data_IF_675940204330
#
_entry.id   IF_675940204330
#
_cell.length_a   1.000
_cell.length_b   1.000
_cell.length_c   1.000
_cell.angle_alpha   90.00
_cell.angle_beta   90.00
_cell.angle_gamma   90.00
#
_symmetry.space_group_name_H-M   'P 1'
#
loop_
_entity.id
_entity.type
_entity.pdbx_description
1 polymer ?
#
# COMPACT_ATOMS: atom_id res chain seq x y z
N UNK A 1 -59.85 -41.60 -29.90
CA UNK A 1 -60.92 -41.24 -28.79
C UNK A 1 -60.47 -40.78 -27.23
N UNK A 2 -59.92 -39.26 -27.23
CA UNK A 2 -60.18 -38.70 -25.85
C UNK A 2 -60.52 -39.35 -24.76
N UNK A 3 -59.39 -39.01 -23.67
CA UNK A 3 -59.28 -38.68 -21.92
C UNK A 3 -60.46 -39.86 -21.15
N UNK A 4 -60.04 -40.11 -19.83
CA UNK A 4 -59.68 -38.89 -18.83
C UNK A 4 -59.14 -39.92 -17.67
N UNK A 5 -58.47 -38.78 -17.21
CA UNK A 5 -58.46 -38.73 -15.40
C UNK A 5 -57.80 -40.00 -14.61
N UNK A 6 -57.12 -40.27 -13.46
CA UNK A 6 -56.29 -38.69 -12.82
C UNK A 6 -55.64 -39.05 -11.62
N UNK A 7 -54.71 -38.19 -11.26
CA UNK A 7 -53.97 -38.05 -10.04
C UNK A 7 -53.73 -39.23 -9.01
N UNK A 8 -52.38 -39.27 -8.23
CA UNK A 8 -52.16 -38.83 -6.97
C UNK A 8 -50.58 -39.31 -6.92
N UNK A 9 -49.72 -38.49 -6.48
CA UNK A 9 -48.30 -39.05 -5.36
C UNK A 9 -46.43 -38.32 -6.02
N UNK A 10 -46.45 -37.06 -5.44
CA UNK A 10 -45.25 -36.50 -5.46
C UNK A 10 -44.64 -37.10 -4.67
N UNK A 11 -43.31 -37.25 -5.15
CA UNK A 11 -42.17 -36.75 -4.12
C UNK A 11 -40.48 -36.68 -4.98
N UNK A 12 -40.04 -35.25 -5.22
CA UNK A 12 -39.33 -35.38 -6.20
C UNK A 12 -37.90 -35.31 -4.94
N UNK A 13 -37.13 -36.06 -5.16
CA UNK A 13 -35.54 -36.20 -4.48
C UNK A 13 -34.26 -35.66 -5.33
N UNK A 14 -34.28 -34.06 -4.93
CA UNK A 14 -33.34 -33.28 -5.34
C UNK A 14 -32.04 -33.38 -4.56
N UNK A 15 -30.83 -34.55 -5.02
CA UNK A 15 -29.79 -34.56 -4.51
C UNK A 15 -28.62 -33.10 -4.34
N UNK A 16 -29.35 -32.10 -3.31
CA UNK A 16 -28.13 -30.60 -3.46
C UNK A 16 -26.30 -31.78 -3.77
N UNK A 17 -25.96 -31.84 -4.41
CA UNK A 17 -24.36 -31.94 -4.02
C UNK A 17 -23.24 -30.41 -3.71
N UNK A 18 -23.96 -29.99 -2.28
CA UNK A 18 -22.80 -29.36 -1.85
C UNK A 18 -21.32 -29.45 -1.31
N UNK A 19 -20.47 -29.03 -2.85
CA UNK A 19 -19.45 -29.54 -3.03
C UNK A 19 -18.98 -27.65 -2.48
N UNK A 20 -18.53 -27.46 -1.62
CA UNK A 20 -17.36 -27.19 -0.40
C UNK A 20 -17.47 -25.39 -0.99
N UNK A 21 -18.27 -24.68 -0.77
CA UNK A 21 -17.47 -22.92 -0.29
C UNK A 21 -16.19 -23.23 0.41
N UNK A 22 -15.09 -23.05 -0.51
CA UNK A 22 -13.89 -22.49 0.22
C UNK A 22 -14.69 -21.74 1.13
N UNK A 23 -14.40 -21.85 2.71
CA UNK A 23 -13.68 -20.49 3.97
C UNK A 23 -12.48 -20.51 4.06
N UNK A 24 -12.33 -19.18 3.30
CA UNK A 24 -10.78 -18.53 3.78
C UNK A 24 -10.97 -17.61 3.42
N UNK A 25 -11.06 -16.45 4.42
CA UNK A 25 -10.70 -15.27 5.33
C UNK A 25 -10.90 -15.25 6.34
N UNK A 26 -10.47 -15.27 7.42
CA UNK A 26 -10.98 -15.03 9.13
C UNK A 26 -10.69 -13.34 8.80
N UNK A 27 -12.32 -13.10 9.34
CA UNK A 27 -12.68 -11.99 9.33
C UNK A 27 -11.96 -11.35 10.22
N UNK A 28 -11.18 -10.42 10.22
CA UNK A 28 -10.55 -9.29 10.55
C UNK A 28 -11.52 -8.32 10.82
N UNK A 29 -12.20 -8.18 12.04
CA UNK A 29 -13.69 -7.11 12.91
C UNK A 29 -13.31 -5.78 11.61
N UNK A 30 -12.29 -5.61 11.17
CA UNK A 30 -12.08 -4.23 10.60
C UNK A 30 -13.93 -3.42 10.41
N UNK A 31 -14.34 -2.38 10.16
CA UNK A 31 -14.83 -1.72 10.15
C UNK A 31 -14.77 -1.37 8.30
N UNK A 32 -15.63 -1.28 7.52
CA UNK A 32 -15.62 -0.55 6.06
C UNK A 32 -15.63 1.06 6.36
N UNK A 33 -15.32 1.83 4.98
CA UNK A 33 -15.32 3.08 6.01
C UNK A 33 -15.51 3.38 4.30
N UNK A 34 -15.86 4.83 4.17
CA UNK A 34 -16.10 5.55 2.78
C UNK A 34 -14.82 5.93 2.22
N UNK A 35 -14.83 5.82 0.89
CA UNK A 35 -13.30 6.28 0.34
C UNK A 35 -13.14 6.67 -0.79
N UNK A 36 -12.49 7.06 -1.34
CA UNK A 36 -12.05 7.98 -2.54
C UNK A 36 -10.40 7.60 -3.18
N UNK A 37 -9.90 7.20 -4.62
CA UNK A 37 -9.10 7.06 -5.08
C UNK A 37 -7.79 5.83 -4.57
N UNK A 38 -6.75 6.37 -4.95
CA UNK A 38 -5.89 4.46 -4.69
C UNK A 38 -4.58 5.18 -4.37
N UNK A 39 -3.84 4.80 -3.32
CA UNK A 39 -2.37 4.92 -2.98
C UNK A 39 -1.41 4.62 -4.16
N UNK A 40 -0.42 5.65 -4.78
CA UNK A 40 0.39 5.18 -6.16
C UNK A 40 1.26 5.86 -6.51
N UNK A 41 2.61 5.79 -6.72
CA UNK A 41 3.57 6.94 -7.50
C UNK A 41 3.14 7.18 -8.72
N UNK A 42 2.80 8.45 -8.81
CA UNK A 42 2.64 9.45 -10.59
C UNK A 42 4.08 8.93 -11.23
N UNK A 43 4.90 8.47 -10.87
CA UNK A 43 6.62 7.94 -11.83
C UNK A 43 6.14 6.47 -12.19
N UNK A 44 5.82 5.74 -11.40
CA UNK A 44 5.30 4.22 -11.27
C UNK A 44 4.22 4.05 -11.89
N UNK A 45 3.24 5.04 -11.88
CA UNK A 45 2.40 4.30 -12.60
C UNK A 45 1.77 3.59 -13.42
N UNK A 46 2.91 3.74 -14.85
CA UNK A 46 2.81 3.20 -16.35
C UNK A 46 3.08 2.18 -16.11
N UNK A 47 3.53 1.49 -15.11
CA UNK A 47 4.61 -0.03 -14.39
C UNK A 47 3.48 -0.90 -14.16
N UNK A 48 2.37 -0.24 -12.86
CA UNK A 48 2.33 -0.92 -12.28
C UNK A 48 0.55 -1.18 -12.19
N UNK A 49 0.07 -0.54 -12.75
CA UNK A 49 -1.45 -0.37 -13.17
C UNK A 49 -1.63 -0.25 -12.14
N UNK A 50 -1.38 0.46 -10.50
CA UNK A 50 -2.55 0.36 -9.60
C UNK A 50 -3.02 1.23 -9.25
N UNK A 51 -3.31 2.42 -10.55
CA UNK A 51 -4.68 3.39 -10.89
C UNK A 51 -5.32 2.97 -11.62
N UNK A 52 -5.37 1.79 -12.08
CA UNK A 52 -5.92 0.65 -12.77
C UNK A 52 -7.01 -0.41 -11.79
N UNK A 53 -7.12 -0.08 -11.04
CA UNK A 53 -7.47 -1.36 -10.02
C UNK A 53 -9.15 -0.96 -9.78
N UNK A 54 -9.61 -1.92 -9.70
CA UNK A 54 -11.45 -2.00 -9.56
C UNK A 54 -11.55 -2.38 -8.02
N UNK A 55 -13.15 -2.25 -7.98
CA UNK A 55 -13.76 -2.68 -6.75
C UNK A 55 -12.92 -2.48 -4.83
N UNK A 56 -12.78 -1.03 -5.17
CA UNK A 56 -11.69 -0.36 -3.72
C UNK A 56 -13.09 -0.69 -2.91
N UNK A 57 -12.78 -1.10 -1.79
CA UNK A 57 -12.99 -1.02 -0.55
C UNK A 57 -12.04 -0.85 0.69
N UNK A 58 -12.33 0.23 1.54
CA UNK A 58 -11.78 1.38 2.58
C UNK A 58 -12.10 0.49 3.66
N UNK A 59 -10.96 0.58 4.61
CA UNK A 59 -11.29 -0.14 6.28
C UNK A 59 -10.95 1.45 6.96
N UNK A 60 -11.77 1.55 8.46
CA UNK A 60 -11.18 2.53 9.27
C UNK A 60 -9.79 2.61 9.97
N UNK A 61 -9.29 3.12 9.65
CA UNK A 61 -7.45 3.00 10.09
C UNK A 61 -7.55 2.40 11.52
N UNK A 62 -5.72 1.85 11.85
CA UNK A 62 -6.48 1.72 13.18
C UNK A 62 -4.92 2.18 13.75
N UNK A 63 -4.46 2.55 14.97
CA UNK A 63 -3.23 3.14 15.26
C UNK A 63 -2.55 1.98 15.64
N UNK A 64 -0.57 2.16 15.05
CA UNK A 64 0.13 0.61 14.86
C UNK A 64 0.35 -0.19 15.59
N UNK A 65 0.49 -0.24 17.10
CA UNK A 65 0.14 -0.91 18.17
C UNK A 65 -1.03 -1.29 17.69
N UNK A 66 -2.11 -1.60 17.44
CA UNK A 66 -3.39 -2.31 17.66
C UNK A 66 -3.39 -2.97 16.21
N UNK A 67 -2.42 -2.44 15.38
CA UNK A 67 -2.10 -3.32 14.24
C UNK A 67 -2.08 -5.08 13.49
N UNK A 68 -1.40 -5.43 14.58
CA UNK A 68 -0.74 -7.05 14.79
C UNK A 68 -2.37 -7.86 15.39
N UNK A 69 -3.35 -7.09 16.40
CA UNK A 69 -4.32 -7.94 16.66
C UNK A 69 -6.02 -7.26 15.62
N UNK A 70 -5.56 -6.30 14.86
CA UNK A 70 -6.54 -6.01 13.83
C UNK A 70 -6.67 -5.94 12.21
N UNK A 71 -5.30 -6.32 11.71
CA UNK A 71 -5.39 -6.58 11.05
C UNK A 71 -5.15 -8.11 10.24
N UNK A 72 -5.96 -8.51 8.97
CA UNK A 72 -6.02 -9.97 8.76
C UNK A 72 -4.41 -10.68 8.75
N UNK A 73 -4.00 -11.96 8.93
CA UNK A 73 -3.13 -12.43 9.08
C UNK A 73 -2.46 -12.26 7.58
N UNK A 74 -2.41 -12.28 6.59
CA UNK A 74 -2.06 -12.19 5.51
C UNK A 74 -1.55 -10.82 5.24
N UNK A 75 -2.18 -9.31 5.94
CA UNK A 75 -1.27 -8.62 5.58
C UNK A 75 -0.94 -8.24 6.93
N UNK A 76 -0.99 -8.17 7.97
CA UNK A 76 -0.32 -8.50 9.78
C UNK A 76 1.52 -8.92 9.28
N UNK A 77 1.57 -9.92 8.46
CA UNK A 77 2.74 -10.44 8.59
C UNK A 77 3.71 -9.78 7.64
N UNK A 78 3.17 -8.46 7.08
CA UNK A 78 3.80 -7.92 6.04
C UNK A 78 3.80 -6.21 6.67
N UNK A 79 3.72 -5.92 7.57
CA UNK A 79 3.42 -5.12 8.61
C UNK A 79 4.96 -4.92 9.30
N UNK A 80 5.94 -4.50 9.42
CA UNK A 80 7.08 -4.67 10.41
C UNK A 80 6.86 -2.81 11.21
N UNK A 81 6.98 -2.80 12.39
CA UNK A 81 7.14 -1.80 12.93
C UNK A 81 8.42 -1.07 13.14
N UNK A 82 8.41 0.12 12.22
CA UNK A 82 9.99 0.93 12.73
C UNK A 82 10.07 1.22 14.33
N UNK A 83 11.03 1.64 14.63
CA UNK A 83 11.71 2.12 16.01
C UNK A 83 11.25 3.29 15.58
N UNK A 84 10.38 4.72 16.44
CA UNK A 84 10.00 5.77 16.16
C UNK A 84 11.54 6.71 16.34
N UNK A 85 12.36 6.21 17.18
CA UNK A 85 13.82 6.63 17.63
C UNK A 85 14.29 6.53 16.86
N UNK A 86 14.32 5.65 16.02
CA UNK A 86 15.37 5.50 14.59
C UNK A 86 14.62 6.79 13.48
N UNK A 87 13.73 7.56 13.69
CA UNK A 87 13.61 8.39 12.98
C UNK A 87 13.85 9.82 13.10
N UNK A 88 14.30 10.13 11.82
CA UNK A 88 15.02 11.59 12.30
C UNK A 88 14.62 12.97 12.14
N UNK A 89 12.82 12.76 13.12
CA UNK A 89 11.52 13.97 13.13
C UNK A 89 10.88 12.85 14.38
N UNK A 90 10.32 13.57 15.23
CA UNK A 90 9.35 13.25 16.13
C UNK A 90 8.44 12.62 15.66
N UNK A 91 7.62 11.36 15.79
CA UNK A 91 6.58 10.72 15.40
C UNK A 91 5.06 11.05 16.42
N UNK A 92 4.46 12.31 16.17
CA UNK A 92 2.97 11.94 16.74
C UNK A 92 2.30 11.49 17.07
N UNK A 93 2.20 10.59 15.55
CA UNK A 93 0.99 9.67 15.03
C UNK A 93 1.23 8.76 14.02
N UNK A 94 0.83 7.39 14.41
CA UNK A 94 1.43 5.94 13.77
C UNK A 94 -0.37 5.25 13.70
N UNK A 95 -0.29 5.52 11.96
CA UNK A 95 -1.40 4.66 11.88
C UNK A 95 -1.41 3.70 10.70
N UNK A 96 -2.23 2.77 10.50
CA UNK A 96 -2.30 1.55 9.67
C UNK A 96 -3.51 1.60 8.67
N UNK A 97 -3.30 1.87 7.67
CA UNK A 97 -4.77 1.78 6.84
C UNK A 97 -4.63 0.66 5.80
N UNK A 98 -5.87 -0.26 6.07
CA UNK A 98 -6.19 -1.24 4.74
C UNK A 98 -6.89 -0.80 3.55
N UNK A 99 -6.58 -1.27 2.28
CA UNK A 99 -7.20 -0.90 1.33
C UNK A 99 -7.15 -2.65 0.52
N UNK A 100 -8.59 -2.99 -0.02
CA UNK A 100 -8.82 -3.72 -0.86
C UNK A 100 -9.13 -3.60 -2.01
N UNK A 101 -8.70 -4.18 -3.40
CA UNK A 101 -9.43 -4.22 -4.74
C UNK A 101 -8.76 -5.01 -5.67
N UNK A 102 -9.49 -5.09 -6.78
CA UNK A 102 -9.61 -6.14 -7.55
C UNK A 102 -8.40 -5.47 -9.11
N UNK A 103 -7.25 -6.10 -9.13
CA UNK A 103 -6.69 -6.27 -10.39
C UNK A 103 -7.22 -6.10 -11.82
N UNK A 104 -6.63 -6.54 -12.32
CA UNK A 104 -7.36 -6.39 -14.04
C UNK A 104 -7.58 -7.70 -14.67
N UNK A 105 -7.08 -9.05 -13.75
CA UNK A 105 -7.31 -10.30 -13.91
C UNK A 105 -8.59 -10.59 -12.99
N UNK A 106 -9.10 -9.03 -11.94
CA UNK A 106 -10.04 -9.81 -11.54
C UNK A 106 -10.18 -10.27 -9.94
N UNK A 107 -8.44 -10.14 -9.71
CA UNK A 107 -8.00 -10.92 -8.88
C UNK A 107 -8.25 -9.90 -7.23
N UNK A 108 -8.68 -10.42 -6.04
CA UNK A 108 -8.41 -9.52 -4.64
C UNK A 108 -6.97 -9.48 -4.41
N UNK A 109 -6.54 -8.36 -4.27
CA UNK A 109 -5.26 -7.71 -3.64
C UNK A 109 -5.83 -6.65 -2.65
N UNK A 110 -4.41 -6.79 -1.81
CA UNK A 110 -4.44 -6.12 -0.53
C UNK A 110 -3.58 -4.68 -0.78
N UNK A 111 -3.60 -3.56 0.03
CA UNK A 111 -2.51 -2.66 0.16
C UNK A 111 -3.10 -2.10 1.22
N UNK A 112 -1.12 -2.20 2.19
CA UNK A 112 -1.74 -2.25 3.44
C UNK A 112 -0.82 -0.49 3.32
N UNK A 113 -0.97 0.75 4.25
CA UNK A 113 -0.20 1.39 4.53
C UNK A 113 -0.03 1.78 6.04
N UNK A 114 1.51 2.13 5.78
CA UNK A 114 1.56 2.81 7.44
C UNK A 114 2.12 4.01 7.18
N UNK A 115 1.58 4.99 8.54
CA UNK A 115 1.76 6.61 8.34
C UNK A 115 2.38 6.88 9.81
N UNK A 116 3.75 7.21 9.29
CA UNK A 116 4.33 8.03 10.70
C UNK A 116 4.53 9.38 10.83
N UNK A 117 4.03 10.47 11.04
CA UNK A 117 3.40 11.89 11.10
C UNK A 117 4.21 12.31 12.37
N UNK A 118 5.03 13.62 11.83
CA UNK A 118 5.65 14.68 12.84
C UNK A 118 4.71 15.61 12.59
N UNK A 119 4.48 16.34 13.73
CA UNK A 119 3.96 17.74 14.03
C UNK A 119 4.44 18.87 14.62
N UNK A 120 3.63 20.01 14.08
CA UNK A 120 4.68 21.42 14.79
C UNK A 120 4.23 21.70 16.01
N UNK A 121 4.22 22.78 16.30
CA UNK A 121 3.44 23.41 17.55
C UNK A 121 1.60 23.53 17.68
N UNK A 122 1.49 23.45 16.65
CA UNK A 122 0.10 24.09 15.89
C UNK A 122 -0.55 22.95 15.71
N UNK A 123 -0.05 21.57 15.62
CA UNK A 123 -0.82 20.38 15.47
C UNK A 123 -0.89 19.64 13.99
N UNK A 124 0.38 20.58 13.31
CA UNK A 124 0.08 21.04 12.16
C UNK A 124 1.19 19.40 10.96
N UNK A 125 0.91 18.57 10.06
CA UNK A 125 1.93 17.86 9.69
C UNK A 125 3.37 18.55 9.29
N UNK A 126 4.34 18.55 9.62
CA UNK A 126 5.86 18.85 9.47
C UNK A 126 6.50 17.78 8.49
N UNK A 127 6.95 16.84 9.33
CA UNK A 127 6.93 16.16 8.98
C UNK A 127 6.61 14.38 8.65
N UNK A 128 7.08 13.44 7.60
CA UNK A 128 6.19 12.40 7.44
C UNK A 128 7.66 11.08 7.31
N UNK A 129 7.05 10.12 7.34
CA UNK A 129 7.44 8.86 6.17
C UNK A 129 6.25 7.85 6.18
N UNK A 130 5.62 7.45 4.78
CA UNK A 130 4.78 6.49 4.61
C UNK A 130 5.16 5.33 3.84
N UNK A 131 4.85 4.30 4.14
CA UNK A 131 5.25 3.11 3.89
C UNK A 131 3.72 2.54 2.92
N UNK A 132 3.62 2.72 1.73
CA UNK A 132 2.91 1.54 1.19
C UNK A 132 3.11 0.10 0.05
N UNK A 133 2.54 -1.05 0.89
CA UNK A 133 2.70 -1.62 0.54
C UNK A 133 1.54 -2.45 0.25
N UNK A 134 1.74 -2.83 -1.33
CA UNK A 134 0.74 -3.65 -2.39
C UNK A 134 1.08 -5.03 -2.88
N UNK A 135 0.35 -5.90 -2.45
CA UNK A 135 0.59 -7.19 -2.83
C UNK A 135 0.17 -7.50 -4.60
N UNK A 136 1.15 -8.03 -5.62
CA UNK A 136 1.50 -8.27 -6.95
C UNK A 136 2.12 -9.46 -7.17
N UNK A 137 1.47 -10.76 -7.80
CA UNK A 137 2.15 -11.87 -8.70
C UNK A 137 3.48 -11.48 -9.51
N UNK A 138 3.45 -10.50 -10.23
CA UNK A 138 4.42 -9.71 -11.25
C UNK A 138 5.32 -8.73 -10.87
N UNK A 139 6.79 -8.69 -10.55
CA UNK A 139 7.38 -7.04 -10.68
C UNK A 139 6.99 -6.72 -11.86
N UNK A 140 6.77 -5.28 -11.65
CA UNK A 140 6.25 -4.16 -12.72
C UNK A 140 7.39 -3.43 -12.69
N UNK A 141 8.27 -4.17 -12.58
CA UNK A 141 9.82 -3.14 -12.72
C UNK A 141 11.12 -4.34 -13.48
N UNK A 142 10.23 -5.15 -14.36
CA UNK A 142 10.96 -6.57 -14.29
C UNK A 142 11.61 -5.76 -16.25
N UNK A 143 10.58 -4.72 -16.86
CA UNK A 143 10.22 -4.32 -17.91
C UNK A 143 11.07 -2.59 -17.52
N UNK A 144 11.17 -2.31 -16.43
CA UNK A 144 12.51 -0.92 -16.04
C UNK A 144 13.05 -0.76 -15.91
N UNK A 145 14.49 -0.50 -16.75
CA UNK A 145 15.26 -0.42 -17.84
C UNK A 145 15.99 0.74 -16.31
N UNK A 146 15.64 1.64 -15.76
CA UNK A 146 15.89 2.54 -14.88
C UNK A 146 17.41 2.85 -15.14
N UNK A 147 17.70 3.72 -16.26
CA UNK A 147 19.17 4.00 -17.21
C UNK A 147 19.16 5.93 -16.66
N UNK A 148 18.00 6.61 -16.43
CA UNK A 148 18.06 7.82 -16.49
C UNK A 148 18.47 8.38 -15.13
N UNK A 149 19.17 9.32 -14.57
CA UNK A 149 19.57 10.35 -13.66
C UNK A 149 18.62 11.38 -12.92
N UNK A 150 17.40 11.15 -13.55
CA UNK A 150 16.81 12.67 -13.59
C UNK A 150 15.15 12.10 -13.88
N UNK A 151 14.59 12.28 -13.14
CA UNK A 151 12.95 11.98 -13.93
C UNK A 151 12.51 13.23 -15.10
N UNK A 152 11.12 12.92 -15.05
CA UNK A 152 10.50 13.96 -16.47
C UNK A 152 10.27 15.20 -15.88
N UNK A 153 10.07 15.34 -14.77
CA UNK A 153 10.59 16.85 -13.88
C UNK A 153 11.34 17.66 -13.82
N UNK A 154 12.74 17.24 -13.37
CA UNK A 154 13.97 17.59 -12.68
C UNK A 154 14.18 16.83 -11.52
N UNK A 155 13.56 15.98 -11.14
CA UNK A 155 14.19 15.60 -9.68
C UNK A 155 15.18 14.53 -10.11
N UNK A 156 16.22 14.20 -8.89
CA UNK A 156 17.42 13.20 -9.01
C UNK A 156 16.77 11.83 -9.17
N UNK A 157 17.28 11.15 -9.71
CA UNK A 157 16.41 9.40 -9.70
C UNK A 157 17.86 8.79 -9.45
N UNK A 158 18.08 7.95 -8.44
CA UNK A 158 19.09 6.96 -7.98
C UNK A 158 18.58 5.42 -8.49
N UNK A 159 19.42 4.77 -8.89
CA UNK A 159 18.97 3.49 -8.90
C UNK A 159 20.28 2.91 -7.79
N UNK A 160 19.54 2.62 -6.75
CA UNK A 160 20.27 1.33 -5.45
C UNK A 160 19.97 0.12 -5.42
N UNK A 161 20.62 -0.58 -4.52
CA UNK A 161 20.72 -1.70 -4.60
C UNK A 161 19.75 -2.13 -2.72
N UNK A 162 18.55 -2.75 -2.89
CA UNK A 162 17.81 -3.29 -2.04
C UNK A 162 18.62 -4.87 -1.47
N UNK A 163 18.81 -5.56 -2.12
CA UNK A 163 19.99 -6.33 -1.86
C UNK A 163 21.26 -6.80 -3.40
N UNK A 164 21.87 -7.61 -3.36
CA UNK A 164 22.82 -7.98 -4.32
C UNK A 164 21.98 -7.85 -5.52
N UNK A 165 20.41 -8.84 -5.93
CA UNK A 165 20.52 -9.24 -7.48
C UNK A 165 18.50 -7.62 -6.74
N UNK A 166 18.72 -7.02 -5.98
CA UNK A 166 17.08 -6.30 -6.24
C UNK A 166 17.42 -5.08 -6.28
N UNK A 167 16.87 -4.23 -7.31
CA UNK A 167 17.14 -2.67 -7.11
C UNK A 167 15.91 -1.58 -6.31
N UNK A 168 16.68 -0.77 -5.65
CA UNK A 168 15.19 0.26 -5.37
C UNK A 168 15.81 1.13 -5.95
N UNK A 169 14.65 2.18 -6.40
CA UNK A 169 14.82 3.39 -6.67
C UNK A 169 14.55 4.42 -5.94
N UNK A 170 15.23 5.23 -6.04
CA UNK A 170 14.89 6.50 -4.98
C UNK A 170 14.93 7.82 -5.74
N UNK A 171 14.02 8.83 -5.63
CA UNK A 171 13.41 9.89 -6.32
C UNK A 171 13.58 10.98 -5.57
N UNK A 172 14.85 11.76 -5.25
CA UNK A 172 14.87 13.08 -4.56
C UNK A 172 14.39 14.25 -5.14
N UNK A 173 13.59 15.00 -4.45
CA UNK A 173 13.02 16.49 -4.54
C UNK A 173 14.12 17.12 -5.12
N UNK A 174 14.42 17.53 -6.22
CA UNK A 174 15.38 18.82 -6.79
C UNK A 174 14.81 20.33 -7.48
N UNK A 175 12.93 19.99 -7.25
CA UNK A 175 12.83 21.09 -8.37
C UNK A 175 11.38 21.31 -7.27
N UNK A 176 10.74 22.84 -7.41
CA UNK A 176 9.16 22.78 -6.98
C UNK A 176 8.38 22.14 -8.21
N UNK A 177 8.35 21.62 -8.90
CA UNK A 177 7.43 20.58 -9.85
C UNK A 177 7.53 19.31 -9.62
N UNK A 178 7.67 19.60 -8.26
CA UNK A 178 7.11 17.84 -8.22
C UNK A 178 6.09 16.91 -8.87
N UNK A 179 6.52 15.50 -9.25
CA UNK A 179 5.49 14.45 -9.58
C UNK A 179 4.84 14.24 -7.76
N UNK A 180 3.69 14.02 -7.83
CA UNK A 180 3.07 13.76 -7.17
C UNK A 180 3.11 12.14 -6.28
N UNK A 181 3.38 12.35 -5.19
CA UNK A 181 3.24 11.45 -4.13
C UNK A 181 1.79 11.07 -3.39
N UNK A 182 1.05 9.95 -3.61
CA UNK A 182 -0.16 9.66 -3.55
C UNK A 182 -0.30 9.09 -2.49
N UNK A 183 -1.39 8.95 -0.92
CA UNK A 183 -1.14 8.30 -0.08
C UNK A 183 -2.63 8.29 0.68
N UNK A 184 -3.43 7.76 1.90
CA UNK A 184 -4.59 7.48 2.24
C UNK A 184 -4.70 8.14 3.39
N UNK A 185 -5.01 9.28 3.81
CA UNK A 185 -5.31 9.93 4.82
C UNK A 185 -6.97 9.82 5.79
N UNK A 186 -6.98 9.98 6.72
CA UNK A 186 -8.68 9.79 7.35
C UNK A 186 -8.92 11.13 7.15
N UNK A 187 -10.07 11.11 7.29
CA UNK A 187 -11.06 12.54 7.16
C UNK A 187 -12.11 12.63 7.28
N UNK A 188 -13.09 13.67 7.70
CA UNK A 188 -14.38 13.69 8.27
C UNK A 188 -15.19 12.60 7.29
N UNK A 189 -15.23 12.74 6.50
CA UNK A 189 -15.59 12.24 4.70
C UNK A 189 -15.38 10.81 4.90
N UNK A 190 -13.93 10.19 5.75
CA UNK A 190 -13.80 8.87 5.69
C UNK A 190 -12.53 9.06 5.34
N UNK A 191 -11.84 7.81 4.39
CA UNK A 191 -10.58 7.50 3.62
C UNK A 191 -10.64 8.69 2.35
N UNK A 192 -9.90 9.51 2.38
CA UNK A 192 -9.17 10.19 1.16
C UNK A 192 -7.69 9.77 0.83
N UNK A 193 -7.93 9.99 -0.48
CA UNK A 193 -6.15 9.40 -1.37
C UNK A 193 -5.81 11.26 -1.17
N UNK A 194 -4.90 11.93 -0.89
CA UNK A 194 -3.97 13.04 -0.76
C UNK A 194 -3.10 13.17 -1.36
N UNK A 195 -2.08 14.15 -2.49
CA UNK A 195 -1.36 14.26 -3.44
C UNK A 195 -0.40 15.04 -2.61
N UNK A 196 1.07 14.86 -2.50
CA UNK A 196 1.67 16.27 -2.34
C UNK A 196 3.09 15.65 -2.49
N UNK A 197 3.90 16.79 -2.47
CA UNK A 197 5.50 16.69 -3.03
C UNK A 197 6.59 15.77 -2.10
N UNK A 198 6.60 14.60 -2.13
CA UNK A 198 7.90 13.96 -1.37
C UNK A 198 8.46 13.00 -2.29
N UNK A 199 9.98 12.91 -1.44
CA UNK A 199 10.83 11.80 -1.69
C UNK A 199 10.45 10.60 -1.68
N UNK A 200 10.47 9.84 -2.61
CA UNK A 200 10.00 8.57 -2.71
C UNK A 200 11.03 7.12 -2.95
N UNK A 201 10.94 6.01 -2.20
CA UNK A 201 11.30 5.09 -3.05
C UNK A 201 10.71 3.89 -3.48
N UNK A 202 10.86 3.24 -4.50
CA UNK A 202 9.70 2.21 -5.06
C UNK A 202 10.62 0.99 -5.80
N UNK A 203 10.27 0.11 -5.02
CA UNK A 203 10.62 -1.42 -5.51
C UNK A 203 10.13 -2.58 -5.05
N UNK A 204 10.15 -3.93 -6.05
CA UNK A 204 9.18 -4.96 -5.94
C UNK A 204 10.32 -6.31 -5.27
N UNK A 205 9.69 -6.67 -4.35
CA UNK A 205 10.55 -7.54 -3.28
C UNK A 205 8.95 -8.69 -2.64
N UNK A 206 9.58 -10.05 -2.91
CA UNK A 206 8.67 -11.25 -2.28
C UNK A 206 7.21 -10.91 -2.52
N UNK A 207 7.22 -10.50 -3.66
CA UNK A 207 5.21 -10.60 -4.63
C UNK A 207 5.21 -9.28 -3.62
N UNK A 208 5.48 -8.32 -3.34
CA UNK A 208 4.78 -6.78 -2.89
C UNK A 208 5.65 -5.99 -3.27
N UNK A 209 4.87 -4.96 -3.78
CA UNK A 209 5.44 -3.42 -4.33
C UNK A 209 5.09 -3.23 -3.18
N UNK A 210 6.55 -1.90 -2.79
CA UNK A 210 6.95 -1.14 -1.46
C UNK A 210 6.57 0.48 -2.69
N UNK A 211 6.22 0.98 -1.88
CA UNK A 211 6.53 2.90 -2.37
C UNK A 211 5.91 3.56 -1.23
N UNK A 212 7.18 4.11 -0.72
CA UNK A 212 7.60 4.63 0.61
C UNK A 212 7.68 6.24 0.23
N UNK A 213 6.92 7.66 0.63
CA UNK A 213 7.44 8.61 0.76
C UNK A 213 7.94 9.05 1.91
N UNK A 214 8.95 10.21 2.00
CA UNK A 214 8.54 10.81 3.25
C UNK A 214 9.15 12.09 2.98
N UNK A 215 8.93 13.41 4.03
CA UNK A 215 9.23 14.51 3.57
C UNK A 215 9.61 14.84 5.01
N UNK A 216 11.04 15.70 5.17
CA UNK A 216 11.30 15.86 6.67
C UNK A 216 12.71 17.12 6.45
N UNK A 217 11.78 18.70 6.36
CA UNK A 217 12.27 20.03 6.17
C UNK A 217 12.84 19.89 4.84
N UNK A 218 12.49 20.99 4.78
CA UNK A 218 12.83 21.62 2.98
C UNK A 218 14.26 21.72 2.86
N UNK A 219 15.22 22.68 3.72
CA UNK A 219 16.39 22.61 3.33
C UNK A 219 17.54 21.44 2.80
N UNK A 220 17.15 20.47 1.79
CA UNK A 220 17.50 19.24 1.79
C UNK A 220 17.75 19.12 0.45
N UNK A 221 18.90 19.29 0.25
CA UNK A 221 20.21 18.29 -0.52
C UNK A 221 21.20 17.30 0.47
N UNK A 222 20.52 16.99 1.88
CA UNK A 222 21.50 16.82 2.52
C UNK A 222 21.78 15.05 1.94
N UNK A 223 22.59 14.63 1.55
CA UNK A 223 23.42 13.23 1.30
C UNK A 223 22.86 12.16 2.20
N UNK A 224 23.80 12.68 3.43
CA UNK A 224 23.62 11.83 4.17
C UNK A 224 22.06 11.91 5.17
N UNK A 225 21.08 12.40 5.19
CA UNK A 225 19.74 12.64 5.17
C UNK A 225 19.01 11.30 4.12
N UNK A 226 19.79 11.82 2.88
CA UNK A 226 18.95 10.00 1.61
C UNK A 226 19.38 8.79 2.25
N UNK A 227 20.88 9.07 2.23
CA UNK A 227 21.39 7.60 3.13
C UNK A 227 20.71 7.12 4.13
N UNK A 228 20.73 7.47 5.33
CA UNK A 228 20.18 7.34 6.81
C UNK A 228 18.09 6.76 5.93
N UNK A 229 17.65 7.79 5.31
CA UNK A 229 16.51 7.46 4.86
C UNK A 229 16.17 5.65 4.27
N UNK A 230 17.37 5.60 2.79
CA UNK A 230 18.00 4.36 2.39
C UNK A 230 17.62 3.02 3.36
N UNK A 231 18.87 3.47 4.33
CA UNK A 231 19.33 2.54 5.62
C UNK A 231 18.06 1.84 6.32
N UNK A 232 17.52 3.10 6.98
CA UNK A 232 16.02 2.20 7.38
C UNK A 232 14.84 2.18 6.40
N UNK A 233 14.86 2.38 5.07
CA UNK A 233 13.78 1.61 4.35
C UNK A 233 14.45 0.10 4.19
N UNK A 234 15.74 -0.16 3.61
CA UNK A 234 16.14 -1.11 3.67
C UNK A 234 15.86 -2.19 4.64
N UNK A 235 16.09 -1.82 6.32
CA UNK A 235 15.65 -2.15 7.22
C UNK A 235 14.22 -2.66 7.83
N UNK A 236 13.56 -1.80 7.10
CA UNK A 236 12.24 -2.20 7.03
C UNK A 236 11.50 -3.43 6.18
N UNK A 237 12.29 -2.98 4.83
CA UNK A 237 12.02 -4.02 4.16
C UNK A 237 12.51 -6.00 3.86
N UNK A 238 13.69 -5.59 4.33
CA UNK A 238 14.49 -7.05 4.69
C UNK A 238 14.03 -7.27 6.32
N UNK A 239 12.90 -6.70 7.05
CA UNK A 239 13.19 -7.48 8.62
C UNK A 239 12.40 -8.35 8.42
N UNK A 240 13.34 -9.68 8.99
CA UNK A 240 12.31 -11.25 9.14
C UNK A 240 11.24 -11.11 9.92
N UNK A 241 10.16 -11.88 9.14
CA UNK A 241 8.97 -12.24 10.16
C UNK A 241 9.40 -13.35 11.45
N UNK A 242 9.14 -12.45 12.43
CA UNK A 242 9.15 -13.41 13.95
C UNK A 242 8.06 -14.46 14.17
#
# INVERSE_FOLDING_TARGET
>A
MVTKSVTRGSLALILMSSLLFGCSMDQSELKKERGTGLAYSEYFKGYDGLDEREDVTYYKPVQLDEADTSLPEVVRSRVHELNPDKLPFNVDEEKAYLVTSKDKDGKLRNQVQISYIGKDEYEQPEAFLIISITDSDKDPLASFAGTDKVDTVGNEFKKEQLTEDVPIYQQILTTDSALIYKYYEETEKGIATVGTSANEFYTYYKGHIYHIGYWIDRDKKDENMQETMLQLVREYILSPHE
#
